data_IF_932762383337
#
_entry.id   IF_932762383337
#
_cell.length_a   1.000
_cell.length_b   1.000
_cell.length_c   1.000
_cell.angle_alpha   90.00
_cell.angle_beta   90.00
_cell.angle_gamma   90.00
#
_symmetry.space_group_name_H-M   'P 1'
#
loop_
_entity.id
_entity.type
_entity.pdbx_description
1 polymer ?
#
# COMPACT_ATOMS: atom_id res chain seq x y z
N UNK A 1 -22.72 -14.05 14.02
CA UNK A 1 -21.38 -13.95 14.36
C UNK A 1 -19.70 -13.93 13.44
N UNK A 2 -19.48 -15.01 13.62
CA UNK A 2 -18.18 -15.95 13.05
C UNK A 2 -17.91 -15.21 11.64
N UNK A 3 -19.16 -15.85 11.18
CA UNK A 3 -18.96 -16.37 9.51
C UNK A 3 -19.27 -14.82 8.74
N UNK A 4 -20.18 -13.82 9.71
CA UNK A 4 -19.82 -12.26 9.21
C UNK A 4 -18.11 -11.58 8.96
N UNK A 5 -17.61 -12.11 10.10
CA UNK A 5 -15.95 -11.17 10.58
C UNK A 5 -15.20 -12.39 9.55
N UNK A 6 -15.38 -13.39 9.32
CA UNK A 6 -14.70 -14.36 8.31
C UNK A 6 -14.95 -13.57 6.99
N UNK A 7 -16.24 -13.39 6.61
CA UNK A 7 -16.38 -13.23 5.15
C UNK A 7 -15.77 -11.33 5.07
N UNK A 8 -15.97 -10.97 5.64
CA UNK A 8 -15.59 -9.20 5.81
C UNK A 8 -13.70 -9.25 5.35
N UNK A 9 -13.18 -10.62 6.49
CA UNK A 9 -11.91 -10.31 6.38
C UNK A 9 -11.30 -10.80 4.71
N UNK A 10 -12.53 -11.86 4.43
CA UNK A 10 -11.70 -12.06 3.20
C UNK A 10 -12.21 -10.77 1.96
N UNK A 11 -13.32 -10.17 2.13
CA UNK A 11 -13.44 -9.13 0.84
C UNK A 11 -11.96 -8.17 0.98
N UNK A 12 -11.86 -7.77 2.89
CA UNK A 12 -10.30 -6.96 2.86
C UNK A 12 -9.28 -7.55 2.03
N UNK A 13 -9.26 -8.64 2.18
CA UNK A 13 -7.92 -9.22 1.07
C UNK A 13 -8.21 -9.30 -0.17
N UNK A 14 -9.41 -9.58 -0.95
CA UNK A 14 -9.54 -8.86 -1.73
C UNK A 14 -9.54 -7.41 -2.21
N UNK A 15 -9.03 -6.59 -1.63
CA UNK A 15 -9.18 -5.28 -1.26
C UNK A 15 -7.14 -5.10 -1.58
N UNK A 16 -6.72 -6.09 -0.76
CA UNK A 16 -5.65 -5.71 -0.43
C UNK A 16 -5.12 -6.53 -2.09
N UNK A 17 -5.56 -6.96 -3.15
CA UNK A 17 -5.00 -6.86 -4.23
C UNK A 17 -5.03 -6.27 -5.47
N UNK A 18 -6.21 -5.49 -5.29
CA UNK A 18 -6.51 -4.09 -6.23
C UNK A 18 -5.59 -3.05 -5.58
N UNK A 19 -5.65 -2.97 -4.13
CA UNK A 19 -4.33 -1.78 -3.60
C UNK A 19 -2.33 -2.57 -4.43
N UNK A 20 -2.10 -3.32 -4.13
CA UNK A 20 -1.22 -3.82 -4.89
C UNK A 20 -0.65 -3.83 -6.34
N UNK A 21 -1.72 -3.78 -7.05
CA UNK A 21 -1.98 -3.76 -8.30
C UNK A 21 -2.05 -1.86 -8.44
N UNK A 22 -2.47 -1.13 -7.90
CA UNK A 22 -2.55 0.24 -8.25
C UNK A 22 -1.46 1.48 -7.55
N UNK A 23 -1.10 0.21 -7.13
CA UNK A 23 0.59 0.76 -6.59
C UNK A 23 1.60 0.32 -7.37
N UNK A 24 1.39 -0.92 -7.59
CA UNK A 24 2.66 -1.14 -9.12
C UNK A 24 2.00 0.02 -10.54
N UNK A 25 1.16 -0.19 -10.56
CA UNK A 25 0.86 0.95 -11.64
C UNK A 25 1.59 2.06 -11.27
N UNK A 26 1.55 2.72 -10.23
CA UNK A 26 1.55 4.27 -10.19
C UNK A 26 3.50 4.01 -10.02
N UNK A 27 4.03 2.97 -9.54
CA UNK A 27 5.35 2.82 -9.92
C UNK A 27 6.05 2.69 -11.17
N UNK A 28 5.09 2.01 -12.31
CA UNK A 28 5.34 2.38 -13.53
C UNK A 28 5.17 3.53 -14.08
N UNK A 29 4.14 4.45 -13.79
CA UNK A 29 3.83 5.62 -14.35
C UNK A 29 4.84 6.59 -13.85
N UNK A 30 5.61 6.39 -12.69
CA UNK A 30 6.64 7.12 -12.38
C UNK A 30 7.71 6.90 -12.49
N UNK A 31 8.11 5.85 -13.40
CA UNK A 31 9.48 5.43 -14.29
C UNK A 31 9.40 5.63 -15.52
N UNK A 32 8.01 6.19 -16.17
CA UNK A 32 7.64 6.19 -17.21
C UNK A 32 7.89 7.67 -17.69
N UNK A 33 7.02 8.71 -16.60
CA UNK A 33 7.35 9.44 -16.37
C UNK A 33 8.95 10.62 -16.44
N UNK A 34 9.82 9.97 -15.56
CA UNK A 34 11.14 10.50 -15.06
C UNK A 34 11.77 10.22 -16.92
N UNK A 35 11.55 8.72 -17.36
CA UNK A 35 12.27 8.53 -18.75
C UNK A 35 11.54 9.86 -19.41
N UNK A 36 10.70 9.89 -19.95
CA UNK A 36 9.97 11.15 -20.52
C UNK A 36 10.80 12.38 -20.09
N UNK A 37 10.85 12.89 -19.10
CA UNK A 37 11.40 14.32 -18.40
C UNK A 37 12.49 14.23 -18.59
N UNK A 38 13.46 13.09 -18.48
CA UNK A 38 14.94 13.04 -18.99
C UNK A 38 15.04 12.96 -20.69
N UNK A 39 14.03 13.00 -21.25
CA UNK A 39 14.02 12.99 -22.76
C UNK A 39 14.22 13.83 -23.24
N UNK A 40 12.95 14.73 -22.11
CA UNK A 40 12.23 16.25 -22.58
C UNK A 40 13.84 17.24 -22.81
N UNK A 41 14.36 16.91 -21.20
CA UNK A 41 15.63 17.80 -20.57
C UNK A 41 16.79 17.77 -21.68
N UNK A 42 17.21 16.24 -22.07
CA UNK A 42 18.15 15.98 -23.04
C UNK A 42 17.97 16.72 -24.59
N UNK A 43 16.70 16.90 -25.24
CA UNK A 43 15.98 17.51 -25.90
C UNK A 43 16.24 19.15 -25.85
N UNK A 44 16.19 19.90 -24.89
CA UNK A 44 16.56 21.10 -24.78
C UNK A 44 17.68 21.70 -24.98
N UNK A 45 18.51 20.57 -24.87
CA UNK A 45 20.25 21.06 -24.40
C UNK A 45 21.10 20.49 -26.22
N UNK A 46 20.72 20.16 -26.79
CA UNK A 46 20.85 19.17 -28.04
C UNK A 46 20.82 20.71 -28.89
N UNK A 47 20.66 21.19 -28.97
CA UNK A 47 20.37 22.76 -29.84
C UNK A 47 21.79 23.28 -29.30
N UNK A 48 22.90 22.88 -28.90
CA UNK A 48 24.90 23.80 -28.89
C UNK A 48 25.22 22.36 -29.96
N UNK A 49 24.95 21.59 -30.44
CA UNK A 49 26.19 21.15 -31.21
C UNK A 49 25.27 20.44 -32.85
N UNK A 50 25.48 21.85 -33.37
CA UNK A 50 25.50 21.84 -35.29
C UNK A 50 26.66 21.23 -35.48
N UNK A 51 27.11 20.14 -35.61
CA UNK A 51 27.98 19.26 -36.11
C UNK A 51 28.00 17.94 -36.09
N UNK A 52 27.85 17.22 -37.03
CA UNK A 52 27.77 15.68 -37.12
C UNK A 52 28.02 14.80 -36.57
N UNK A 53 26.85 14.57 -36.11
CA UNK A 53 26.68 12.69 -36.56
C UNK A 53 25.64 11.33 -36.41
N UNK A 54 25.41 11.14 -37.29
CA UNK A 54 24.26 10.05 -37.31
C UNK A 54 22.85 9.93 -36.32
N UNK A 55 21.73 9.69 -36.82
CA UNK A 55 20.69 9.85 -36.04
C UNK A 55 20.67 8.42 -35.32
N UNK A 56 21.45 8.63 -34.03
CA UNK A 56 21.19 7.42 -32.87
C UNK A 56 19.63 7.11 -32.65
N UNK A 57 18.95 7.32 -33.11
CA UNK A 57 17.27 7.81 -32.57
C UNK A 57 16.93 6.43 -32.50
N UNK A 58 17.58 5.30 -33.06
CA UNK A 58 16.60 4.05 -33.75
C UNK A 58 17.32 2.79 -32.44
N UNK A 59 18.48 2.95 -31.87
CA UNK A 59 19.16 1.91 -30.84
C UNK A 59 18.36 2.35 -29.34
N UNK A 60 18.66 3.81 -28.70
CA UNK A 60 18.20 4.00 -27.19
C UNK A 60 16.45 4.60 -27.77
N UNK A 61 15.83 4.07 -26.34
CA UNK A 61 14.65 4.76 -26.37
C UNK A 61 14.06 6.00 -26.17
N UNK A 62 15.13 6.73 -25.04
CA UNK A 62 15.21 8.01 -25.23
C UNK A 62 15.60 8.33 -26.50
N UNK A 63 16.47 8.22 -27.06
CA UNK A 63 16.78 9.03 -28.84
C UNK A 63 15.83 8.31 -29.42
N UNK A 64 14.62 7.85 -29.40
CA UNK A 64 13.39 7.77 -29.82
C UNK A 64 12.20 9.06 -29.67
N UNK A 65 12.50 9.31 -28.34
CA UNK A 65 11.22 10.24 -27.28
C UNK A 65 11.85 11.16 -27.82
N UNK A 66 13.54 12.11 -28.13
CA UNK A 66 14.22 13.19 -28.41
C UNK A 66 13.38 13.42 -29.72
N UNK A 67 12.91 12.91 -30.77
CA UNK A 67 12.68 12.89 -32.10
C UNK A 67 10.66 13.28 -32.09
N UNK A 68 10.01 13.43 -30.66
CA UNK A 68 8.68 14.09 -30.70
C UNK A 68 9.12 15.56 -29.95
N UNK A 69 8.20 17.07 -30.60
CA UNK A 69 7.99 18.08 -30.15
C UNK A 69 7.89 17.85 -28.70
N UNK A 70 8.49 19.12 -28.10
CA UNK A 70 8.31 19.37 -26.34
C UNK A 70 7.48 19.22 -26.16
N UNK A 71 6.38 19.99 -27.05
CA UNK A 71 4.94 20.17 -26.59
C UNK A 71 3.99 18.65 -26.11
N UNK A 72 4.91 17.42 -27.16
CA UNK A 72 4.34 16.18 -26.96
C UNK A 72 4.59 15.74 -25.58
N UNK A 73 6.08 16.06 -25.28
CA UNK A 73 5.96 15.34 -24.23
C UNK A 73 5.72 15.89 -22.67
N UNK A 74 5.37 17.05 -23.04
CA UNK A 74 4.64 17.85 -22.01
C UNK A 74 3.53 17.20 -21.80
N UNK A 75 2.38 17.00 -22.99
CA UNK A 75 1.35 16.40 -22.54
C UNK A 75 1.23 14.60 -21.99
N UNK A 76 2.37 14.23 -22.30
CA UNK A 76 2.96 12.40 -21.98
C UNK A 76 3.27 13.30 -20.71
N UNK A 77 3.70 13.92 -20.13
CA UNK A 77 3.69 14.07 -18.23
C UNK A 77 2.84 14.68 -17.64
N UNK A 78 1.71 15.71 -18.23
CA UNK A 78 0.65 15.81 -17.66
C UNK A 78 -0.52 14.79 -17.97
N UNK A 79 -0.41 13.67 -18.88
CA UNK A 79 -1.21 12.42 -18.37
C UNK A 79 -0.78 11.33 -17.76
N UNK A 80 0.28 11.72 -17.47
CA UNK A 80 1.04 10.53 -16.80
C UNK A 80 0.71 11.16 -15.06
N UNK A 81 0.61 12.19 -14.43
CA UNK A 81 0.06 13.32 -13.30
C UNK A 81 -1.45 12.63 -13.38
N UNK A 82 -2.55 13.19 -14.35
CA UNK A 82 -3.56 12.59 -14.40
C UNK A 82 -3.62 11.26 -14.13
N UNK A 83 -3.09 10.25 -14.82
CA UNK A 83 -3.01 8.92 -14.23
C UNK A 83 -2.76 8.26 -13.10
N UNK A 84 -1.79 8.87 -12.35
CA UNK A 84 -1.49 8.88 -11.15
C UNK A 84 -2.24 9.28 -9.69
N UNK A 85 -2.83 10.41 -10.01
CA UNK A 85 -3.91 11.28 -9.61
C UNK A 85 -4.85 10.05 -9.25
N UNK A 86 -5.73 9.53 -10.01
CA UNK A 86 -6.40 8.88 -10.54
C UNK A 86 -6.40 7.68 -9.54
N UNK A 87 -5.37 6.85 -9.99
CA UNK A 87 -4.78 5.38 -9.06
C UNK A 87 -4.55 6.13 -7.57
N UNK A 88 -4.19 7.33 -6.87
CA UNK A 88 -4.16 7.70 -5.47
C UNK A 88 -5.79 8.15 -5.35
N UNK A 89 -6.87 8.10 -6.05
CA UNK A 89 -8.22 8.56 -5.77
C UNK A 89 -8.75 7.19 -5.80
N UNK A 90 -8.35 5.97 -6.42
CA UNK A 90 -8.57 4.40 -6.33
C UNK A 90 -8.21 4.13 -5.24
N UNK A 91 -6.63 4.45 -5.12
CA UNK A 91 -6.47 3.77 -3.21
C UNK A 91 -7.24 4.45 -2.12
N UNK A 92 -7.74 5.55 -2.39
CA UNK A 92 -8.25 6.24 -1.02
C UNK A 92 -9.36 5.49 -0.50
N UNK A 93 -10.29 5.09 -2.36
CA UNK A 93 -11.42 4.40 -2.14
C UNK A 93 -11.71 3.12 -1.32
N UNK A 94 -10.51 2.31 -2.35
CA UNK A 94 -10.15 1.08 -1.52
C UNK A 94 -9.74 1.25 0.02
N UNK A 95 -9.23 2.55 0.41
CA UNK A 95 -8.82 2.38 2.07
C UNK A 95 -10.43 2.80 2.71
N UNK A 96 -10.91 3.70 2.40
CA UNK A 96 -12.27 4.27 2.73
C UNK A 96 -13.51 2.73 2.69
N UNK A 97 -13.55 2.00 2.07
CA UNK A 97 -14.25 0.18 1.86
C UNK A 97 -13.37 -0.75 2.89
N UNK A 98 -12.14 -0.70 3.17
CA UNK A 98 -11.61 -1.63 4.23
C UNK A 98 -12.40 -0.35 5.72
N UNK A 99 -12.30 0.48 5.37
CA UNK A 99 -12.45 0.84 6.92
C UNK A 99 -13.88 0.66 7.35
N UNK A 100 -15.07 1.04 6.06
CA UNK A 100 -16.31 0.38 6.67
C UNK A 100 -16.54 -1.36 6.99
N UNK A 101 -15.71 -1.73 6.03
CA UNK A 101 -15.91 -3.84 6.24
C UNK A 101 -15.33 -3.94 7.94
N UNK A 102 -14.47 -3.12 7.86
CA UNK A 102 -13.75 -3.73 9.23
C UNK A 102 -14.61 -3.10 10.39
N UNK A 103 -15.34 -2.16 10.54
CA UNK A 103 -16.03 -1.57 11.22
C UNK A 103 -17.56 -2.33 11.79
N UNK A 104 -18.10 -2.81 10.26
CA UNK A 104 -19.26 -3.58 9.97
C UNK A 104 -18.55 -5.28 10.99
N UNK A 105 -17.27 -5.38 10.43
CA UNK A 105 -17.29 -6.28 11.56
C UNK A 105 -16.94 -6.49 12.97
N UNK A 106 -16.54 -5.11 13.29
CA UNK A 106 -16.13 -4.81 14.81
C UNK A 106 -17.63 -4.78 15.26
N UNK A 107 -19.01 -4.23 14.57
CA UNK A 107 -20.20 -4.36 15.06
C UNK A 107 -20.80 -5.52 15.27
N UNK A 108 -19.97 -6.86 14.07
CA UNK A 108 -20.44 -7.85 14.36
C UNK A 108 -20.25 -8.54 16.01
N UNK A 109 -19.37 -8.32 16.42
CA UNK A 109 -18.37 -8.89 17.60
C UNK A 109 -19.19 -8.17 18.95
N UNK A 110 -20.11 -6.73 18.69
CA UNK A 110 -20.48 -6.41 19.83
C UNK A 110 -21.51 -6.95 20.58
N UNK A 111 -21.48 -7.63 21.41
CA UNK A 111 -23.31 -8.04 22.27
C UNK A 111 -23.85 -6.91 22.02
N UNK A 112 -24.48 -7.45 21.24
CA UNK A 112 -26.50 -6.79 21.02
C UNK A 112 -26.90 -7.13 22.96
N UNK A 113 -26.89 -5.89 23.42
CA UNK A 113 -27.59 -5.13 24.71
C UNK A 113 -28.67 -5.60 23.94
N UNK A 114 -29.94 -6.55 24.38
CA UNK A 114 -31.25 -6.50 23.89
C UNK A 114 -31.82 -6.71 25.65
N UNK A 115 -32.13 -6.05 26.01
CA UNK A 115 -33.12 -5.90 27.04
C UNK A 115 -34.20 -7.36 27.36
N UNK A 116 -34.57 -8.25 28.27
CA UNK A 116 -35.42 -8.69 28.67
C UNK A 116 -35.32 -10.07 28.95
N UNK A 117 -35.00 -10.31 30.25
CA UNK A 117 -35.38 -11.90 30.66
C UNK A 117 -34.42 -12.82 31.05
N UNK A 118 -34.57 -13.46 32.70
CA UNK A 118 -34.14 -14.14 33.10
C UNK A 118 -34.30 -15.83 32.26
N UNK A 119 -32.96 -16.36 32.09
CA UNK A 119 -32.80 -17.81 32.76
C UNK A 119 -31.39 -18.37 32.21
N UNK A 120 -30.42 -19.05 33.36
CA UNK A 120 -29.76 -20.11 33.26
C UNK A 120 -29.30 -20.80 31.39
N UNK A 121 -28.37 -21.16 31.09
CA UNK A 121 -27.66 -22.21 31.03
C UNK A 121 -26.11 -22.46 31.08
N UNK A 122 -25.52 -22.08 32.47
CA UNK A 122 -23.88 -22.34 32.13
C UNK A 122 -23.60 -23.71 32.13
N UNK A 123 -23.50 -24.19 30.77
CA UNK A 123 -22.34 -25.58 30.48
C UNK A 123 -22.42 -25.87 28.94
N UNK A 124 -21.61 -24.59 28.19
CA UNK A 124 -21.15 -25.23 27.08
C UNK A 124 -20.23 -23.93 26.69
N UNK A 125 -18.89 -23.75 27.49
CA UNK A 125 -18.41 -22.32 27.36
C UNK A 125 -17.05 -23.21 26.79
N UNK A 126 -16.55 -24.12 26.97
CA UNK A 126 -15.10 -24.31 26.32
C UNK A 126 -14.84 -24.49 24.98
N UNK A 127 -16.16 -24.98 24.27
CA UNK A 127 -16.04 -25.22 22.63
C UNK A 127 -15.77 -23.38 22.14
N UNK A 128 -17.14 -22.64 22.91
CA UNK A 128 -17.80 -21.04 22.44
C UNK A 128 -16.36 -19.98 22.01
N UNK A 129 -15.03 -20.31 23.80
CA UNK A 129 -13.90 -19.67 23.79
C UNK A 129 -12.96 -19.38 22.54
N UNK A 130 -12.71 -20.61 22.00
CA UNK A 130 -12.12 -20.82 20.85
C UNK A 130 -12.48 -19.87 19.71
N UNK A 131 -14.01 -20.40 19.74
CA UNK A 131 -14.14 -19.97 17.96
C UNK A 131 -14.26 -18.48 18.41
N UNK A 132 -14.62 -17.80 19.50
CA UNK A 132 -14.57 -16.48 20.08
C UNK A 132 -13.49 -15.57 20.14
N UNK A 133 -12.22 -16.03 19.99
CA UNK A 133 -11.13 -15.98 20.18
C UNK A 133 -10.21 -15.82 18.82
N UNK A 134 -10.72 -16.51 17.83
CA UNK A 134 -10.17 -16.64 16.65
C UNK A 134 -10.86 -15.54 15.39
N UNK A 135 -12.13 -14.81 15.93
CA UNK A 135 -12.70 -14.01 15.28
C UNK A 135 -11.96 -12.34 15.73
N UNK A 136 -12.12 -12.63 16.68
CA UNK A 136 -11.08 -11.27 17.43
C UNK A 136 -9.78 -11.17 16.76
N UNK A 137 -8.40 -12.12 16.78
CA UNK A 137 -7.49 -12.13 16.31
C UNK A 137 -7.62 -11.71 14.01
N UNK A 138 -8.84 -12.35 13.84
CA UNK A 138 -9.19 -11.59 12.61
C UNK A 138 -9.50 -10.28 12.56
N UNK A 139 -10.24 -9.53 13.06
CA UNK A 139 -10.22 -8.34 13.39
C UNK A 139 -9.12 -7.59 13.68
N UNK A 140 -8.21 -8.28 14.58
CA UNK A 140 -7.22 -7.07 15.21
C UNK A 140 -6.34 -7.41 13.83
N UNK A 141 -6.26 -8.06 13.01
CA UNK A 141 -5.32 -7.76 11.37
C UNK A 141 -5.96 -7.30 10.81
N UNK A 142 -6.87 -7.11 10.69
CA UNK A 142 -7.70 -5.82 10.12
C UNK A 142 -7.70 -4.66 9.95
N UNK A 143 -7.32 -4.60 11.72
CA UNK A 143 -7.33 -2.87 12.45
C UNK A 143 -5.47 -2.41 12.15
N UNK A 144 -4.66 -3.27 12.20
CA UNK A 144 -3.58 -3.24 12.44
C UNK A 144 -3.01 -3.15 10.38
N UNK A 145 -3.37 -4.11 10.17
CA UNK A 145 -3.46 -3.36 8.01
C UNK A 145 -3.81 -2.27 7.88
N UNK A 146 -5.08 -2.17 8.39
CA UNK A 146 -5.45 -0.55 7.77
C UNK A 146 -4.76 0.34 8.26
N UNK A 147 -4.26 0.49 9.35
CA UNK A 147 -3.44 1.78 9.97
C UNK A 147 -2.34 1.58 9.29
N UNK A 148 -1.83 0.91 8.99
CA UNK A 148 -0.40 0.41 8.03
C UNK A 148 -0.26 0.81 6.94
N UNK A 149 -1.72 0.48 5.84
CA UNK A 149 -2.00 0.96 4.74
C UNK A 149 -2.15 2.33 4.84
N UNK A 150 -3.03 2.99 6.10
CA UNK A 150 -3.21 4.47 5.59
C UNK A 150 -1.79 4.93 6.07
N UNK A 151 -0.95 4.75 6.89
CA UNK A 151 -0.05 5.51 6.89
C UNK A 151 0.74 5.60 5.28
N UNK A 152 0.59 4.21 4.94
CA UNK A 152 1.37 3.96 3.55
C UNK A 152 0.66 5.09 2.22
N UNK A 153 -0.34 5.35 2.34
CA UNK A 153 -1.24 5.70 1.11
C UNK A 153 -0.71 7.86 1.78
N UNK A 154 -0.77 7.81 3.01
CA UNK A 154 -0.40 9.31 3.46
C UNK A 154 1.33 9.38 3.06
N UNK A 155 2.22 8.54 3.06
CA UNK A 155 3.65 9.01 3.03
C UNK A 155 3.93 9.30 1.69
N UNK A 156 2.99 8.31 0.92
CA UNK A 156 3.24 7.90 -0.95
C UNK A 156 2.71 9.39 -1.88
N UNK A 157 1.31 9.72 -0.87
CA UNK A 157 0.89 11.35 -1.43
C UNK A 157 1.82 12.24 -0.97
N UNK A 158 2.55 12.52 -0.09
CA UNK A 158 3.83 13.51 0.36
C UNK A 158 4.77 13.15 -0.38
N UNK A 159 5.21 12.37 -0.90
CA UNK A 159 6.40 11.86 -1.72
C UNK A 159 6.27 12.14 -2.90
N UNK A 160 5.06 12.04 -3.49
CA UNK A 160 4.61 12.30 -4.82
C UNK A 160 4.28 13.48 -5.50
N UNK A 161 4.14 14.50 -4.71
CA UNK A 161 4.32 16.24 -4.69
C UNK A 161 5.38 17.08 -4.86
N UNK A 162 6.19 16.24 -4.19
CA UNK A 162 7.71 16.42 -4.16
C UNK A 162 8.95 15.27 -4.87
N UNK A 163 8.86 15.24 -6.01
CA UNK A 163 9.52 14.24 -6.49
C UNK A 163 11.08 15.22 -6.54
N UNK A 164 12.53 14.22 -6.75
CA UNK A 164 12.37 13.00 -7.07
C UNK A 164 12.95 11.30 -5.65
N UNK A 165 12.84 12.49 -4.35
CA UNK A 165 13.09 11.59 -3.39
C UNK A 165 11.89 10.95 -2.06
N UNK A 166 11.58 9.75 -1.42
CA UNK A 166 10.75 9.18 -0.92
C UNK A 166 11.34 9.31 0.29
N UNK A 167 11.36 10.05 0.96
CA UNK A 167 11.21 10.82 2.26
C UNK A 167 10.48 10.34 3.32
N UNK A 168 9.23 10.21 2.99
CA UNK A 168 8.16 9.41 3.77
C UNK A 168 8.34 7.85 3.64
N UNK A 169 8.02 7.75 2.66
CA UNK A 169 8.23 5.85 2.39
C UNK A 169 9.25 5.67 3.11
N UNK A 170 10.54 6.30 2.82
CA UNK A 170 11.66 5.16 3.50
C UNK A 170 11.35 5.60 5.58
N UNK A 171 11.36 6.57 5.27
CA UNK A 171 10.81 6.46 7.12
C UNK A 171 10.01 5.14 7.67
N UNK A 172 8.57 5.11 6.76
CA UNK A 172 7.80 3.99 6.54
C UNK A 172 8.09 2.27 6.77
N UNK A 173 9.23 2.29 5.64
CA UNK A 173 9.35 0.89 5.27
C UNK A 173 10.90 0.57 5.87
N UNK A 174 11.56 1.50 6.55
CA UNK A 174 12.26 1.37 7.57
C UNK A 174 11.90 0.93 9.05
N UNK A 175 11.18 1.79 9.62
CA UNK A 175 10.58 1.97 10.89
C UNK A 175 10.14 0.17 11.09
N UNK A 176 9.03 -0.06 9.93
CA UNK A 176 8.85 -1.46 10.21
C UNK A 176 9.60 -3.10 9.91
N UNK A 177 10.71 -2.30 9.48
CA UNK A 177 11.99 -3.41 9.32
C UNK A 177 12.66 -3.51 10.93
N UNK A 178 12.49 -2.67 11.97
CA UNK A 178 13.38 -2.63 12.92
C UNK A 178 12.53 -2.75 14.41
N UNK A 179 11.66 -3.74 14.38
CA UNK A 179 11.14 -3.81 15.38
C UNK A 179 12.22 -4.59 16.40
N UNK A 180 13.25 -3.90 17.08
CA UNK A 180 14.16 -4.07 17.98
C UNK A 180 15.28 -3.56 18.24
N UNK A 181 15.43 -2.72 17.59
CA UNK A 181 16.63 -1.63 17.77
C UNK A 181 16.80 -0.27 17.25
N UNK A 182 17.02 0.65 18.56
CA UNK A 182 17.00 1.90 18.63
C UNK A 182 18.43 2.64 17.60
N UNK A 183 17.39 2.95 16.15
CA UNK A 183 18.07 3.42 15.12
C UNK A 183 19.27 4.70 15.33
N UNK A 184 20.44 4.48 15.23
CA UNK A 184 21.32 6.05 16.00
C UNK A 184 21.43 6.75 14.75
N UNK A 185 21.26 6.25 13.29
CA UNK A 185 21.56 6.40 12.32
C UNK A 185 20.40 7.19 11.59
N UNK A 186 20.58 8.31 10.80
CA UNK A 186 19.50 9.11 10.14
C UNK A 186 19.35 8.41 8.85
N UNK A 187 18.22 8.46 8.54
CA UNK A 187 17.06 7.29 7.61
C UNK A 187 17.46 7.73 6.62
N UNK A 188 18.17 6.43 5.92
CA UNK A 188 18.90 6.63 4.67
C UNK A 188 17.59 6.94 3.33
N UNK A 189 17.34 8.60 2.99
CA UNK A 189 16.53 8.29 2.28
C UNK A 189 17.02 7.54 0.39
N UNK A 190 15.90 7.11 0.41
CA UNK A 190 15.87 6.09 -0.82
C UNK A 190 14.85 7.07 -2.01
N UNK A 191 15.65 6.68 -3.20
CA UNK A 191 14.81 7.16 -4.65
C UNK A 191 13.21 7.03 -4.53
N UNK A 192 12.67 7.72 -4.58
CA UNK A 192 11.22 7.34 -4.95
C UNK A 192 10.84 6.03 -5.90
N UNK A 193 11.56 6.46 -7.24
CA UNK A 193 11.35 4.87 -7.70
C UNK A 193 11.90 3.09 -6.86
N UNK A 194 12.99 3.69 -6.16
CA UNK A 194 13.32 2.79 -5.37
C UNK A 194 11.98 2.40 -4.22
N UNK A 195 11.58 3.24 -3.40
CA UNK A 195 10.80 2.79 -2.64
C UNK A 195 9.16 2.24 -3.65
N UNK A 196 8.93 2.98 -4.51
CA UNK A 196 7.46 2.47 -5.32
C UNK A 196 8.21 0.80 -5.32
N UNK A 197 9.19 0.53 -6.33
CA UNK A 197 9.11 -1.15 -6.73
C UNK A 197 8.79 -1.77 -5.40
N UNK A 198 9.36 -1.68 -4.04
CA UNK A 198 9.32 -1.84 -2.96
C UNK A 198 7.59 -2.16 -2.26
N UNK A 199 6.69 -1.23 -2.77
CA UNK A 199 5.49 -1.19 -2.12
C UNK A 199 4.89 -2.63 -2.62
N UNK A 200 4.42 -3.14 -3.48
CA UNK A 200 3.80 -3.95 -3.82
C UNK A 200 4.09 -5.34 -2.99
N UNK A 201 5.40 -5.83 -2.90
CA UNK A 201 5.70 -7.15 -2.24
C UNK A 201 6.09 -6.37 -1.04
N UNK A 202 6.05 -5.51 -0.19
CA UNK A 202 5.86 -4.71 1.25
C UNK A 202 4.91 -5.11 2.03
N UNK A 203 3.69 -4.70 1.01
CA UNK A 203 2.27 -4.69 1.40
C UNK A 203 2.04 -6.28 1.32
N UNK A 204 2.20 -6.89 0.51
CA UNK A 204 2.18 -8.61 0.51
C UNK A 204 2.76 -9.25 1.92
N UNK A 205 3.97 -8.68 2.31
CA UNK A 205 5.00 -9.27 3.47
C UNK A 205 4.15 -9.28 4.96
N UNK A 206 3.80 -7.56 4.65
CA UNK A 206 3.00 -7.05 6.17
C UNK A 206 1.99 -8.04 6.56
N UNK A 207 1.09 -8.07 5.83
CA UNK A 207 -0.17 -8.57 5.43
C UNK A 207 0.05 -9.98 5.81
N UNK A 208 1.00 -11.23 5.75
CA UNK A 208 1.37 -11.85 6.22
C UNK A 208 2.30 -12.12 7.58
N UNK A 209 2.54 -11.21 7.49
CA UNK A 209 3.26 -10.99 9.32
C UNK A 209 1.94 -11.03 9.84
N UNK A 210 1.43 -9.85 9.70
CA UNK A 210 0.15 -9.80 10.64
C UNK A 210 -0.72 -11.19 11.44
N UNK A 211 -0.84 -11.55 9.78
CA UNK A 211 -1.58 -12.81 10.05
C UNK A 211 -1.26 -13.48 10.92
N UNK A 212 0.59 -13.86 10.58
CA UNK A 212 1.05 -14.94 11.53
C UNK A 212 1.10 -14.33 13.23
N UNK A 213 1.52 -13.30 13.15
CA UNK A 213 1.61 -12.82 14.65
C UNK A 213 0.14 -12.66 15.39
N UNK A 214 -0.77 -12.30 15.06
CA UNK A 214 -2.32 -12.54 15.84
C UNK A 214 -2.70 -14.08 15.46
N UNK A 215 -2.00 -14.80 14.67
CA UNK A 215 -2.70 -16.42 15.13
C UNK A 215 -1.33 -17.47 15.91
N UNK A 216 -0.43 -16.57 15.70
CA UNK A 216 0.49 -17.38 16.89
C UNK A 216 -0.18 -16.84 17.88
N UNK A 217 -0.02 -15.54 18.50
CA UNK A 217 -0.37 -15.45 19.94
C UNK A 217 -1.91 -16.11 20.35
N UNK A 218 -2.67 -16.12 19.44
CA UNK A 218 -3.75 -17.09 19.69
C UNK A 218 -3.29 -18.56 19.83
N UNK A 219 -2.42 -19.31 19.32
CA UNK A 219 -2.13 -20.67 19.22
C UNK A 219 -1.48 -20.60 20.81
N UNK A 220 -0.86 -19.63 21.50
CA UNK A 220 0.04 -19.03 22.70
C UNK A 220 -0.84 -19.35 23.73
N UNK A 221 -2.10 -18.43 23.46
CA UNK A 221 -3.35 -18.35 24.55
C UNK A 221 -4.53 -19.54 24.78
N UNK A 222 -4.63 -20.69 23.66
CA UNK A 222 -4.87 -21.83 24.15
C UNK A 222 -4.46 -22.14 24.61
N UNK A 223 -2.74 -22.35 24.36
CA UNK A 223 -1.76 -23.59 25.01
C UNK A 223 -1.67 -23.42 26.80
N UNK A 224 -2.19 -22.35 26.91
CA UNK A 224 -1.81 -21.63 28.32
C UNK A 224 -3.01 -21.89 29.00
N UNK A 225 -3.89 -22.43 29.04
CA UNK A 225 -5.15 -22.94 29.50
C UNK A 225 -5.15 -24.53 29.37
#
# INVERSE_FOLDING_TARGET
>A
MAGVVVHRFRECQNLLDSMVVSLGAIGNFNSQRTCVEEAARRGRCSCAFAGASVPRCCADPLGMLVAFPETTLELVIAQHDSDIAALLQSLNSAQQTWGTKLQQAKEALQPKRSEEGVAKTALSEQGNASHSLGVYTLVAVLAQMHGWLRGLVFALRADLVNPPQAVQLSALLGEHSMQGRPVEYPPVSMSLEVALQQLPERVRREWELYKKHHLMDEARLMLAV
#
